data_IF_177563915615
#
_entry.id   IF_177563915615
#
_cell.length_a   1.000
_cell.length_b   1.000
_cell.length_c   1.000
_cell.angle_alpha   90.00
_cell.angle_beta   90.00
_cell.angle_gamma   90.00
#
_symmetry.space_group_name_H-M   'P 1'
#
loop_
_entity.id
_entity.type
_entity.pdbx_description
1 polymer ?
#
# COMPACT_ATOMS: atom_id res chain seq x y z
N UNK A 1 -34.31 -24.37 -0.28
CA UNK A 1 -33.04 -24.60 0.29
C UNK A 1 -32.64 -22.73 0.15
N UNK A 2 -32.89 -22.06 1.28
CA UNK A 2 -32.62 -20.56 1.35
C UNK A 2 -30.67 -21.07 1.44
N UNK A 3 -30.30 -20.67 0.19
CA UNK A 3 -28.54 -20.16 -0.05
C UNK A 3 -28.30 -18.47 0.63
N UNK A 4 -28.59 -18.47 2.16
CA UNK A 4 -28.23 -17.30 2.36
C UNK A 4 -26.70 -17.11 1.88
N UNK A 5 -26.11 -16.70 0.96
CA UNK A 5 -25.36 -16.16 0.09
C UNK A 5 -24.68 -14.89 1.39
N UNK A 6 -23.71 -15.27 2.65
CA UNK A 6 -23.06 -14.41 3.01
C UNK A 6 -22.38 -13.43 2.46
N UNK A 7 -22.85 -12.08 2.42
CA UNK A 7 -22.19 -11.43 1.75
C UNK A 7 -20.99 -11.30 2.58
N UNK A 8 -19.35 -11.78 1.74
CA UNK A 8 -18.07 -11.83 1.91
C UNK A 8 -17.58 -10.16 2.43
N UNK A 9 -17.10 -10.44 3.81
CA UNK A 9 -16.61 -9.05 4.31
C UNK A 9 -15.48 -8.25 3.26
N UNK A 10 -15.47 -6.84 3.46
CA UNK A 10 -14.51 -5.87 2.61
C UNK A 10 -12.87 -6.39 3.57
N UNK A 11 -12.18 -5.92 2.82
CA UNK A 11 -11.21 -6.27 3.48
C UNK A 11 -10.70 -5.23 5.05
N UNK A 12 -11.25 -4.63 4.42
CA UNK A 12 -11.22 -3.40 5.53
C UNK A 12 -11.92 -3.92 6.63
N UNK A 13 -13.42 -4.15 6.82
CA UNK A 13 -14.03 -4.94 7.92
C UNK A 13 -13.40 -5.95 8.44
N UNK A 14 -12.46 -6.94 7.53
CA UNK A 14 -11.76 -8.05 8.24
C UNK A 14 -10.75 -7.81 8.64
N UNK A 15 -10.44 -6.94 8.62
CA UNK A 15 -8.86 -6.24 9.56
C UNK A 15 -9.14 -4.75 10.18
N UNK A 16 -9.99 -4.79 11.29
CA UNK A 16 -10.19 -3.58 11.31
C UNK A 16 -8.83 -2.30 12.46
N UNK A 17 -9.09 -0.98 12.33
CA UNK A 17 -7.77 -0.29 12.47
C UNK A 17 -7.14 -0.72 14.04
N UNK A 18 -6.04 0.28 14.18
CA UNK A 18 -5.49 -0.13 15.15
C UNK A 18 -6.07 1.54 16.03
N UNK A 19 -5.60 1.51 17.29
CA UNK A 19 -5.41 2.65 17.78
C UNK A 19 -3.70 3.32 18.10
N UNK A 20 -3.59 4.43 18.04
CA UNK A 20 -3.16 5.11 18.06
C UNK A 20 -1.83 4.73 18.72
N UNK A 21 -0.01 4.97 18.29
CA UNK A 21 0.75 3.91 18.90
C UNK A 21 1.98 4.94 19.25
N UNK A 22 2.56 5.47 19.50
CA UNK A 22 3.88 6.04 19.25
C UNK A 22 5.47 5.55 19.81
N UNK A 23 4.98 4.27 20.83
CA UNK A 23 6.10 3.57 21.55
C UNK A 23 7.19 3.25 20.37
N UNK A 24 8.49 3.05 20.82
CA UNK A 24 9.45 2.39 19.86
C UNK A 24 8.77 1.43 18.56
N UNK A 25 8.67 0.14 19.18
CA UNK A 25 7.84 -1.04 18.57
C UNK A 25 7.46 -0.47 17.30
N UNK A 26 6.35 0.30 17.81
CA UNK A 26 5.19 0.95 16.23
C UNK A 26 6.33 2.20 15.64
N UNK A 27 6.79 2.82 16.32
CA UNK A 27 7.56 3.59 15.51
C UNK A 27 8.75 3.07 14.50
N UNK A 28 8.86 1.83 14.64
CA UNK A 28 10.04 1.06 14.21
C UNK A 28 9.31 0.64 13.34
N UNK A 29 8.23 0.09 13.25
CA UNK A 29 7.53 -0.36 11.84
C UNK A 29 6.93 1.02 10.65
N UNK A 30 6.99 2.06 11.15
CA UNK A 30 7.17 3.14 10.16
C UNK A 30 8.50 3.06 9.16
N UNK A 31 9.35 2.30 9.20
CA UNK A 31 10.63 2.25 8.08
C UNK A 31 10.52 1.59 7.05
N UNK A 32 9.12 0.93 7.11
CA UNK A 32 8.34 0.15 6.11
C UNK A 32 7.23 0.31 6.08
N UNK A 33 6.43 1.31 5.44
CA UNK A 33 5.20 1.71 5.12
C UNK A 33 4.42 0.36 4.68
N UNK A 34 3.34 -0.11 5.14
CA UNK A 34 2.67 -1.34 4.53
C UNK A 34 1.53 -0.53 3.52
N UNK A 35 0.99 -1.50 2.46
CA UNK A 35 0.36 -1.69 1.37
C UNK A 35 -1.18 -0.94 1.65
N UNK A 36 -1.27 -0.21 1.10
CA UNK A 36 -2.79 -0.08 0.46
C UNK A 36 -3.64 -1.22 0.28
N UNK A 37 -5.23 -1.43 0.48
CA UNK A 37 -5.94 -1.89 -0.77
C UNK A 37 -6.20 -1.37 -2.02
N UNK A 38 -6.54 -1.26 -3.18
CA UNK A 38 -7.09 -1.22 -4.13
C UNK A 38 -8.13 0.22 -4.10
N UNK A 39 -8.60 0.07 -3.41
CA UNK A 39 -9.67 1.30 -3.22
C UNK A 39 -9.46 2.06 -2.07
N UNK A 40 -8.78 1.98 -1.44
CA UNK A 40 -7.87 3.13 -0.36
C UNK A 40 -6.91 3.84 -1.11
N UNK A 41 -6.29 2.70 -1.73
CA UNK A 41 -5.03 3.71 -2.52
C UNK A 41 -5.47 4.94 -3.62
N UNK A 42 -6.88 4.10 -4.47
CA UNK A 42 -7.52 5.16 -5.36
C UNK A 42 -8.15 6.49 -4.14
N UNK A 43 -8.13 6.15 -3.06
CA UNK A 43 -8.57 7.35 -2.14
C UNK A 43 -7.47 8.23 -1.83
N UNK A 44 -6.50 7.71 -1.67
CA UNK A 44 -5.41 8.36 -1.37
C UNK A 44 -5.00 8.99 -2.14
N UNK A 45 -4.84 8.78 -3.68
CA UNK A 45 -4.85 9.35 -5.02
C UNK A 45 -5.97 10.19 -5.00
N UNK A 46 -7.07 10.41 -5.17
CA UNK A 46 -8.05 11.32 -5.08
C UNK A 46 -7.81 12.70 -4.09
N UNK A 47 -7.18 11.94 -2.88
CA UNK A 47 -7.27 12.95 -1.63
C UNK A 47 -5.68 13.73 -2.25
N UNK A 48 -5.29 13.81 -3.03
CA UNK A 48 -4.03 14.88 -4.00
C UNK A 48 -2.71 13.84 -3.35
N UNK A 49 -2.69 12.30 -2.38
CA UNK A 49 -1.44 12.27 -1.90
C UNK A 49 -0.45 11.44 -3.32
N UNK A 50 -0.88 11.40 -4.37
CA UNK A 50 -0.49 10.57 -6.01
C UNK A 50 1.66 10.54 -5.97
N UNK A 51 1.95 12.19 -5.54
CA UNK A 51 3.36 12.29 -5.92
C UNK A 51 3.95 11.62 -4.19
N UNK A 52 3.43 11.61 -3.48
CA UNK A 52 4.00 10.79 -2.39
C UNK A 52 3.95 9.26 -2.15
N UNK A 53 3.28 8.59 -3.37
CA UNK A 53 2.80 6.60 -3.64
C UNK A 53 4.41 6.73 -4.32
N UNK A 54 5.09 5.26 -4.26
CA UNK A 54 5.75 4.76 -4.95
C UNK A 54 5.45 3.45 -5.34
N UNK A 55 5.87 2.94 -6.56
CA UNK A 55 5.19 1.90 -7.21
C UNK A 55 6.12 0.63 -6.43
N UNK A 56 5.87 -0.45 -6.13
CA UNK A 56 6.06 -1.98 -5.52
C UNK A 56 5.87 -2.77 -6.33
N UNK A 57 7.27 -3.86 -6.97
CA UNK A 57 6.82 -4.41 -7.73
C UNK A 57 6.62 -6.16 -7.16
N UNK A 58 5.37 -6.57 -7.76
CA UNK A 58 5.40 -8.06 -6.62
C UNK A 58 6.27 -8.98 -7.04
N UNK A 59 6.33 -9.55 -6.00
CA UNK A 59 7.96 -10.85 -6.45
C UNK A 59 7.75 -11.40 -7.31
N UNK A 60 6.90 -11.70 -8.40
CA UNK A 60 6.51 -12.59 -9.55
C UNK A 60 6.85 -11.69 -10.96
N UNK A 61 6.76 -10.38 -10.41
CA UNK A 61 7.00 -9.14 -11.47
C UNK A 61 6.17 -9.23 -12.41
N UNK A 62 4.33 -9.67 -11.86
CA UNK A 62 3.54 -9.44 -12.77
C UNK A 62 2.39 -8.83 -12.59
N UNK A 63 2.65 -8.28 -11.51
CA UNK A 63 1.51 -6.83 -10.66
C UNK A 63 2.48 -5.98 -10.48
N UNK A 64 2.20 -4.86 -10.03
CA UNK A 64 2.81 -3.76 -9.28
C UNK A 64 1.70 -3.59 -7.89
N UNK A 65 2.05 -2.37 -7.39
CA UNK A 65 1.41 -2.36 -5.95
C UNK A 65 1.47 -0.81 -5.32
N UNK A 66 1.21 0.19 -5.23
CA UNK A 66 0.80 1.69 -4.72
C UNK A 66 1.02 1.47 -2.89
N UNK A 67 2.13 2.08 -2.76
CA UNK A 67 2.55 2.39 -1.29
C UNK A 67 2.85 3.65 -0.85
N UNK A 68 2.61 3.69 0.40
CA UNK A 68 3.34 5.45 0.78
C UNK A 68 4.91 4.99 0.46
N UNK A 69 5.45 5.99 0.22
CA UNK A 69 6.76 6.16 -0.19
C UNK A 69 7.89 6.44 0.59
N UNK A 70 8.58 5.34 1.03
CA UNK A 70 9.93 5.75 1.80
C UNK A 70 10.33 7.22 1.37
N UNK A 71 10.72 8.12 2.17
CA UNK A 71 11.46 8.97 1.95
C UNK A 71 12.60 9.15 0.72
N UNK A 72 12.87 10.03 -0.26
CA UNK A 72 13.73 9.63 -1.31
C UNK A 72 12.98 8.87 -2.78
N UNK A 73 12.21 7.82 -2.09
CA UNK A 73 11.49 7.07 -3.51
C UNK A 73 9.71 7.64 -4.06
N UNK A 74 9.70 8.70 -3.59
CA UNK A 74 8.39 9.50 -3.64
C UNK A 74 8.07 9.60 -5.76
N UNK A 75 7.08 9.78 -6.19
CA UNK A 75 6.40 9.50 -7.49
C UNK A 75 7.61 8.55 -8.38
N UNK A 76 8.31 7.52 -7.08
CA UNK A 76 9.13 6.41 -8.20
C UNK A 76 8.75 5.36 -7.59
N UNK A 77 10.17 4.79 -8.15
CA UNK A 77 10.05 2.58 -7.58
C UNK A 77 10.15 2.51 -6.16
N UNK A 78 9.79 1.57 -5.06
CA UNK A 78 10.43 1.90 -4.38
C UNK A 78 11.37 0.84 -4.72
N UNK A 79 12.74 2.20 -3.73
CA UNK A 79 14.41 1.31 -3.81
C UNK A 79 14.68 0.97 -2.24
N UNK A 80 15.33 -0.39 -2.22
CA UNK A 80 15.75 -0.67 -1.01
C UNK A 80 16.80 0.33 -0.35
N UNK A 81 17.48 0.92 -0.62
CA UNK A 81 18.66 1.73 -0.20
C UNK A 81 17.53 3.21 0.42
N UNK A 82 16.54 2.97 0.25
CA UNK A 82 15.67 4.08 0.86
C UNK A 82 14.36 3.44 2.29
N UNK A 83 14.65 2.49 1.52
CA UNK A 83 13.93 1.99 3.15
C UNK A 83 14.42 2.19 4.48
N UNK A 84 15.58 2.44 4.92
CA UNK A 84 15.88 3.24 5.96
C UNK A 84 15.68 4.86 6.46
N UNK A 85 14.90 5.31 5.41
CA UNK A 85 14.97 6.58 5.84
C UNK A 85 13.41 6.73 6.16
N UNK A 86 12.89 5.39 6.55
CA UNK A 86 11.49 5.73 7.03
C UNK A 86 10.03 6.29 5.66
N UNK A 87 9.18 5.99 6.12
CA UNK A 87 7.75 6.64 5.32
C UNK A 87 7.71 8.08 5.45
N UNK A 88 7.56 8.55 4.30
CA UNK A 88 6.89 9.90 4.05
C UNK A 88 6.22 10.53 4.68
N UNK A 89 5.02 10.08 4.89
CA UNK A 89 3.70 10.14 6.11
C UNK A 89 4.21 9.98 7.50
N UNK A 90 5.67 9.74 7.88
CA UNK A 90 6.05 9.38 9.31
C UNK A 90 6.40 11.17 9.33
N UNK A 91 6.24 11.50 10.56
CA UNK A 91 6.39 12.89 10.81
C UNK A 91 6.87 13.12 12.59
N UNK A 92 7.46 13.81 12.99
CA UNK A 92 7.20 13.82 14.71
C UNK A 92 6.80 12.61 15.27
N UNK A 93 7.05 11.37 15.19
CA UNK A 93 6.75 10.08 15.69
C UNK A 93 5.42 9.42 15.45
N UNK A 94 4.66 10.27 14.49
CA UNK A 94 3.23 9.95 14.52
C UNK A 94 2.54 9.90 12.89
N UNK A 95 2.20 9.28 12.71
CA UNK A 95 1.76 8.85 10.89
C UNK A 95 0.66 9.91 10.61
N UNK A 96 0.73 10.67 9.64
CA UNK A 96 0.35 11.60 8.96
C UNK A 96 -0.89 11.43 8.12
N UNK A 97 -1.32 10.49 8.02
CA UNK A 97 -2.58 9.60 7.41
C UNK A 97 -3.23 9.09 8.54
N UNK A 98 -2.99 9.08 9.66
CA UNK A 98 -3.85 8.53 10.93
C UNK A 98 -5.15 9.36 11.00
N UNK A 99 -6.36 8.94 11.01
CA UNK A 99 -7.40 9.44 11.28
C UNK A 99 -8.27 10.40 10.00
N UNK A 100 -7.34 10.58 8.56
CA UNK A 100 -7.81 10.80 7.43
C UNK A 100 -8.40 10.06 6.76
N UNK A 101 -8.99 8.42 6.72
CA UNK A 101 -9.41 7.85 6.11
C UNK A 101 -8.24 7.06 4.81
N UNK A 102 -6.96 7.64 5.08
CA UNK A 102 -5.91 7.13 3.88
C UNK A 102 -5.01 6.21 4.77
N UNK A 103 -5.39 6.23 5.72
CA UNK A 103 -3.77 4.67 6.44
C UNK A 103 -3.96 3.29 5.41
N UNK A 104 -2.82 3.00 5.02
CA UNK A 104 -2.96 1.72 4.27
C UNK A 104 -3.23 0.49 5.82
N UNK A 105 -4.18 -0.15 5.05
CA UNK A 105 -5.06 -1.59 5.84
C UNK A 105 -3.67 -2.42 6.65
N UNK A 106 -2.34 -2.30 5.71
CA UNK A 106 -1.19 -3.22 6.38
C UNK A 106 -0.58 -2.40 7.34
N UNK A 107 -0.84 -1.47 7.26
CA UNK A 107 0.20 -0.07 8.69
C UNK A 107 -0.67 -0.36 9.76
N UNK A 108 -2.06 -0.87 10.02
CA UNK A 108 -3.17 -0.88 11.32
C UNK A 108 -2.55 -2.55 11.76
N UNK A 109 -1.72 -3.38 11.31
CA UNK A 109 -0.83 -4.21 11.87
C UNK A 109 0.63 -3.83 12.08
N UNK A 110 0.96 -3.00 11.59
CA UNK A 110 2.46 -2.10 12.37
C UNK A 110 1.72 -1.84 13.67
N UNK A 111 1.65 -3.02 14.83
CA UNK A 111 0.99 -2.26 16.01
C UNK A 111 2.01 -3.50 17.03
N UNK A 112 2.33 -3.09 18.01
CA UNK A 112 2.93 -3.83 18.79
C UNK A 112 2.08 -4.85 19.59
N UNK A 113 0.73 -4.67 19.72
CA UNK A 113 -0.31 -5.73 19.78
C UNK A 113 -1.07 -6.54 18.91
N UNK A 114 -0.03 -6.58 17.38
CA UNK A 114 -0.55 -7.66 16.53
C UNK A 114 0.46 -8.12 15.92
N UNK A 115 1.52 -8.26 16.79
CA UNK A 115 2.90 -8.56 16.18
C UNK A 115 1.83 -10.10 15.66
N UNK A 116 3.29 -10.25 14.29
CA UNK A 116 2.79 -11.49 13.53
C UNK A 116 1.03 -11.95 12.58
N UNK A 117 0.35 -10.78 12.78
CA UNK A 117 -0.96 -10.92 12.55
C UNK A 117 -0.82 -10.17 10.96
N UNK A 118 0.54 -9.74 10.95
CA UNK A 118 0.21 -8.84 9.23
C UNK A 118 0.15 -9.40 7.98
N UNK A 119 0.75 -10.84 8.27
CA UNK A 119 0.82 -11.73 6.76
C UNK A 119 -0.06 -12.37 6.37
N UNK A 120 -0.91 -12.71 7.06
CA UNK A 120 -2.28 -12.87 6.24
C UNK A 120 -3.01 -11.99 5.53
N UNK A 121 -2.58 -10.78 6.11
CA UNK A 121 -3.28 -9.61 5.41
C UNK A 121 -2.67 -8.84 4.17
N UNK A 122 -1.19 -9.13 4.43
CA UNK A 122 -0.19 -8.83 3.18
C UNK A 122 -0.93 -9.79 1.94
N UNK A 123 -0.86 -10.90 2.57
CA UNK A 123 -1.42 -11.95 1.34
C UNK A 123 -2.94 -11.58 0.39
N UNK A 124 -3.92 -11.21 1.36
CA UNK A 124 -4.93 -10.55 0.97
C UNK A 124 -4.66 -9.56 -0.06
N UNK A 125 -4.50 -8.60 0.36
CA UNK A 125 -3.90 -7.23 -0.21
C UNK A 125 -3.22 -7.77 -1.59
N UNK A 126 -2.07 -8.71 -1.38
CA UNK A 126 -1.28 -8.82 -2.58
C UNK A 126 -2.61 -9.29 -3.96
N UNK A 127 -3.51 -10.31 -3.69
CA UNK A 127 -4.79 -10.77 -4.35
C UNK A 127 -5.24 -9.56 -4.67
N UNK A 128 -5.81 -8.12 -3.92
CA UNK A 128 -6.54 -7.47 -4.44
C UNK A 128 -5.95 -6.36 -5.45
N UNK A 129 -4.38 -6.33 -5.19
CA UNK A 129 -4.11 -6.20 -6.30
C UNK A 129 -3.68 -6.37 -7.89
N UNK A 130 -3.56 -7.84 -7.71
CA UNK A 130 -3.13 -8.39 -8.88
C UNK A 130 -4.84 -8.81 -9.33
N UNK A 131 -5.65 -7.53 -9.60
CA UNK A 131 -6.93 -7.41 -9.80
C UNK A 131 -6.72 -6.28 -11.51
N UNK A 132 -7.84 -6.59 -12.26
CA UNK A 132 -7.80 -5.42 -13.40
C UNK A 132 -8.47 -4.32 -12.90
N UNK A 133 -8.37 -3.99 -11.42
CA UNK A 133 -9.03 -2.39 -10.81
C UNK A 133 -7.79 -2.13 -10.94
N UNK A 134 -6.84 -3.00 -9.67
CA UNK A 134 -5.19 -2.68 -8.98
C UNK A 134 -4.35 -2.53 -10.65
N UNK A 135 -4.63 -2.83 -11.47
CA UNK A 135 -3.52 -2.44 -12.63
C UNK A 135 -4.30 -0.94 -13.72
N UNK A 136 -5.83 -0.89 -13.13
CA UNK A 136 -6.22 0.64 -13.84
C UNK A 136 -5.57 1.77 -12.72
N UNK A 137 -6.08 1.56 -11.34
CA UNK A 137 -5.52 2.46 -10.70
C UNK A 137 -3.74 2.62 -10.74
N UNK A 138 -3.09 1.66 -11.12
CA UNK A 138 -1.56 2.25 -11.19
C UNK A 138 -1.51 2.90 -12.86
N UNK A 139 -2.18 2.47 -13.56
CA UNK A 139 -2.39 3.93 -15.12
C UNK A 139 -2.96 4.91 -14.42
N UNK A 140 -3.63 4.90 -13.89
CA UNK A 140 -4.35 6.29 -13.26
C UNK A 140 -3.10 7.26 -12.64
N UNK A 141 -2.60 6.46 -11.99
CA UNK A 141 -1.10 6.94 -10.65
C UNK A 141 -0.11 7.55 -11.44
N UNK A 142 0.10 6.64 -12.81
CA UNK A 142 1.25 6.97 -13.82
C UNK A 142 0.76 8.30 -14.45
N UNK A 143 -0.78 8.29 -15.04
CA UNK A 143 -0.71 9.62 -15.70
C UNK A 143 -0.92 11.00 -14.67
N UNK A 144 -1.33 10.77 -13.94
CA UNK A 144 -1.66 12.04 -12.69
C UNK A 144 -0.87 12.72 -12.40
N UNK A 145 0.83 11.46 -12.02
CA UNK A 145 1.74 12.03 -11.50
C UNK A 145 2.83 12.00 -12.37
N UNK A 146 2.46 11.74 -13.82
CA UNK A 146 3.87 12.04 -14.71
C UNK A 146 5.36 10.81 -14.43
N UNK A 147 4.74 9.89 -13.60
CA UNK A 147 5.86 8.48 -13.24
C UNK A 147 7.02 8.20 -14.65
N UNK A 148 7.95 8.36 -14.28
CA UNK A 148 9.27 8.93 -15.38
C UNK A 148 9.35 7.03 -15.66
N UNK A 149 9.49 6.56 -15.03
CA UNK A 149 9.85 5.00 -15.32
C UNK A 149 8.30 4.27 -15.71
N UNK A 150 7.26 4.95 -16.41
CA UNK A 150 6.48 4.32 -16.41
C UNK A 150 6.64 2.97 -17.89
N UNK A 151 7.90 3.49 -18.49
CA UNK A 151 7.78 2.12 -20.04
C UNK A 151 8.48 0.93 -19.23
N UNK A 152 9.48 1.35 -18.60
CA UNK A 152 9.99 0.22 -17.90
C UNK A 152 9.27 -0.86 -16.95
N UNK A 153 8.51 -0.09 -16.54
CA UNK A 153 7.19 -0.47 -15.89
C UNK A 153 6.49 -1.21 -16.47
N UNK A 154 5.83 -1.18 -17.80
CA UNK A 154 4.97 -1.92 -19.17
C UNK A 154 5.87 -2.65 -19.78
N UNK A 155 7.41 -2.65 -19.77
CA UNK A 155 7.79 -3.64 -20.27
C UNK A 155 8.17 -5.18 -19.25
N UNK A 156 8.14 -4.83 -17.98
CA UNK A 156 8.52 -6.01 -16.77
C UNK A 156 7.28 -6.33 -16.89
N UNK A 157 5.94 -5.64 -16.97
CA UNK A 157 4.53 -6.50 -16.77
C UNK A 157 4.38 -7.22 -18.18
N UNK A 158 4.45 -6.77 -19.07
CA UNK A 158 4.31 -7.60 -20.74
C UNK A 158 5.50 -8.84 -20.63
N UNK A 159 6.41 -8.81 -20.36
CA UNK A 159 7.38 -9.86 -19.93
C UNK A 159 7.05 -11.01 -18.84
N UNK A 160 6.79 -10.70 -18.46
CA UNK A 160 5.85 -11.71 -16.77
C UNK A 160 4.51 -11.93 -17.12
N UNK A 161 4.25 -11.64 -17.96
CA UNK A 161 2.55 -11.91 -18.19
C UNK A 161 2.12 -12.99 -19.61
N UNK A 162 2.92 -14.00 -18.76
CA UNK A 162 2.35 -14.86 -20.51
C UNK A 162 1.22 -15.46 -19.81
#
# INVERSE_FOLDING_TARGET
MHNSGAKEKSLVEKYPPSEPCSCEICVNYCKRPGWWTVEEAGRALDAGFGKRMMLEMAPELTFGVLSPAFKGCEGNFALNEFSENGCNFFKNSLCQLFGTGCQPLECRFCHHDRRGEGEKCHLDIEKDWNTKAGSKLIEKWIRVTGFPCASYYHMIIRSNRK
#
